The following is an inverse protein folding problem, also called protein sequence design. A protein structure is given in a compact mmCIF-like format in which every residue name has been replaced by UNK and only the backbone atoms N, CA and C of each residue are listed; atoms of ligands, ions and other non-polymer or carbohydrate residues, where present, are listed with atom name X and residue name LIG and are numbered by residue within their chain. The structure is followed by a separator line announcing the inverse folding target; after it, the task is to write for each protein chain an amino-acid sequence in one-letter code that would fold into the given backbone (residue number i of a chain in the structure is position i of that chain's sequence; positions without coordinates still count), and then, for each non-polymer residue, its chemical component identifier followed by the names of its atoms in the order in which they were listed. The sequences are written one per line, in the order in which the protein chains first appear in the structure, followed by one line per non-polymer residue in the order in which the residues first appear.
data_IF_556014943770
#
_entry.id   IF_556014943770
#
_cell.length_a   1.000
_cell.length_b   1.000
_cell.length_c   1.000
_cell.angle_alpha   90.00
_cell.angle_beta   90.00
_cell.angle_gamma   90.00
#
_symmetry.space_group_name_H-M   'P 1'
#
loop_
_entity.id
_entity.type
_entity.pdbx_description
1 polymer ?
#
# COMPACT_ATOMS: atom_id res chain seq x y z
N UNK A 1 16.57 -19.41 5.71
CA UNK A 1 16.22 -19.47 5.40
C UNK A 1 16.51 -18.06 5.22
N UNK A 2 16.87 -17.88 5.68
CA UNK A 2 17.03 -17.63 5.76
C UNK A 2 16.99 -16.20 5.39
N UNK A 3 16.91 -15.65 5.21
CA UNK A 3 16.58 -14.52 4.87
C UNK A 3 16.61 -14.19 4.95
N UNK A 4 16.77 -14.33 4.93
CA UNK A 4 16.50 -13.24 4.87
C UNK A 4 17.22 -11.46 4.57
N UNK A 5 16.82 -10.84 4.21
CA UNK A 5 17.09 -9.37 3.66
C UNK A 5 16.27 -8.22 4.82
N UNK A 6 17.01 -7.66 5.74
CA UNK A 6 16.85 -6.64 6.29
C UNK A 6 15.50 -5.32 5.33
N UNK A 7 14.50 -5.15 5.88
CA UNK A 7 13.95 -3.91 5.18
C UNK A 7 13.93 -2.70 6.37
N UNK A 8 13.84 -1.53 5.41
CA UNK A 8 13.74 -0.09 6.13
C UNK A 8 13.03 0.47 5.23
N UNK A 9 11.51 0.82 6.22
CA UNK A 9 10.99 1.46 5.15
C UNK A 9 11.47 2.89 4.54
N UNK A 10 11.14 3.08 3.26
CA UNK A 10 11.03 4.60 2.45
C UNK A 10 11.14 5.75 2.87
N UNK A 11 11.77 6.81 3.20
CA UNK A 11 11.48 7.76 3.46
C UNK A 11 10.53 8.62 2.33
N UNK A 12 9.28 10.05 2.58
CA UNK A 12 8.80 9.99 1.79
C UNK A 12 7.62 9.67 0.93
N UNK A 13 6.87 10.02 0.00
CA UNK A 13 6.14 9.22 -0.17
C UNK A 13 5.89 8.05 -1.70
N UNK A 14 5.03 7.35 -1.80
CA UNK A 14 5.28 6.67 -2.66
C UNK A 14 4.49 7.26 -3.94
N UNK A 15 4.98 6.77 -5.01
CA UNK A 15 4.28 7.96 -6.19
C UNK A 15 3.48 7.13 -7.13
N UNK A 16 2.57 7.93 -8.09
CA UNK A 16 1.10 7.10 -8.66
C UNK A 16 1.90 6.13 -9.45
N UNK A 17 3.05 5.41 -9.98
CA UNK A 17 3.21 4.60 -10.33
C UNK A 17 3.22 3.70 -9.52
N UNK A 18 4.17 3.16 -8.45
CA UNK A 18 3.89 2.61 -7.30
C UNK A 18 2.84 2.23 -7.01
N UNK A 19 1.52 2.57 -6.44
CA UNK A 19 0.32 2.82 -6.03
C UNK A 19 -0.28 1.66 -7.11
N UNK A 20 -0.60 2.13 -8.50
CA UNK A 20 -0.57 1.58 -9.22
C UNK A 20 -0.22 0.11 -9.33
N UNK A 21 1.29 -0.21 -9.49
CA UNK A 21 1.39 -1.81 -9.70
C UNK A 21 0.96 -2.24 -8.23
N UNK A 22 0.63 -1.23 -7.27
CA UNK A 22 0.72 -2.48 -5.78
C UNK A 22 -1.07 -2.31 -5.84
N UNK A 23 -2.06 -1.83 -6.40
CA UNK A 23 -3.43 -1.91 -6.55
C UNK A 23 -3.54 -2.80 -7.52
N UNK A 24 -2.70 -3.59 -8.43
CA UNK A 24 -3.00 -4.60 -9.10
C UNK A 24 -2.68 -6.41 -8.31
N UNK A 25 -1.91 -5.65 -7.10
CA UNK A 25 -1.54 -6.93 -6.28
C UNK A 25 -2.55 -7.11 -4.93
N UNK A 26 -3.23 -6.30 -4.48
CA UNK A 26 -4.05 -6.11 -3.93
C UNK A 26 -5.40 -6.87 -4.06
N UNK A 27 -5.94 -6.61 -5.08
CA UNK A 27 -7.02 -7.77 -5.35
C UNK A 27 -8.17 -7.27 -4.57
N UNK A 28 -8.97 -8.63 -3.74
CA UNK A 28 -9.56 -8.16 -2.84
C UNK A 28 -9.33 -7.49 -1.61
N UNK A 29 -8.03 -7.59 -1.37
CA UNK A 29 -7.81 -6.89 0.16
C UNK A 29 -7.96 -4.84 0.04
N UNK A 30 -8.50 -4.38 -1.00
CA UNK A 30 -7.69 -3.52 -1.30
C UNK A 30 -9.12 -2.22 -0.27
N UNK A 31 -10.49 -3.23 -0.25
CA UNK A 31 -11.29 -2.50 0.68
C UNK A 31 -10.67 -2.19 2.17
N UNK A 32 -10.43 -3.72 2.76
CA UNK A 32 -9.70 -3.64 3.98
C UNK A 32 -8.79 -2.87 3.68
N UNK A 33 -7.86 -2.19 3.31
CA UNK A 33 -6.74 -1.40 3.21
C UNK A 33 -7.04 -0.07 3.16
N UNK A 34 -8.54 -0.31 2.50
CA UNK A 34 -8.95 1.81 2.41
C UNK A 34 -9.45 1.98 3.99
N UNK A 35 -9.91 1.11 4.42
CA UNK A 35 -10.35 1.45 5.91
C UNK A 35 -9.62 1.74 6.86
N UNK A 36 -7.79 0.98 6.90
CA UNK A 36 -7.17 1.02 7.16
C UNK A 36 -6.15 2.80 7.09
N UNK A 37 -6.69 3.11 6.22
CA UNK A 37 -5.90 4.31 5.80
C UNK A 37 -7.25 5.30 5.82
N UNK A 38 -8.30 5.03 6.39
CA UNK A 38 -9.02 6.27 7.15
C UNK A 38 -10.44 6.49 6.09
N UNK A 39 -10.74 5.85 5.34
CA UNK A 39 -11.78 5.91 4.58
C UNK A 39 -12.84 5.14 5.21
N UNK A 40 -14.17 6.08 5.04
CA UNK A 40 -15.61 5.31 5.24
C UNK A 40 -16.37 4.03 4.49
N UNK A 41 -17.14 3.60 5.35
CA UNK A 41 -17.55 2.49 4.18
C UNK A 41 -18.56 3.80 3.08
N UNK A 42 -18.92 4.71 3.43
CA UNK A 42 -19.73 5.31 1.73
C UNK A 42 -18.41 5.47 1.12
N UNK A 43 -17.28 6.27 1.27
CA UNK A 43 -16.27 6.07 0.56
C UNK A 43 -15.71 5.44 -0.20
N UNK A 44 -15.92 3.76 0.68
CA UNK A 44 -15.09 2.71 -0.27
C UNK A 44 -16.22 1.81 -1.22
N UNK A 45 -17.61 2.49 -0.66
CA UNK A 45 -18.15 2.16 -1.64
C UNK A 45 -18.67 2.64 -2.97
N UNK A 46 -18.54 3.90 -2.80
CA UNK A 46 -18.50 5.41 -4.40
C UNK A 46 -16.88 4.44 -4.94
N UNK A 47 -15.79 3.85 -4.34
CA UNK A 47 -14.98 3.78 -5.36
C UNK A 47 -15.25 2.38 -6.15
N UNK A 48 -16.05 1.75 -5.08
CA UNK A 48 -16.67 0.12 -5.83
C UNK A 48 -17.76 0.29 -6.77
N UNK A 49 -18.44 0.93 -7.04
CA UNK A 49 -19.28 1.58 -7.51
C UNK A 49 -18.81 2.12 -9.02
N UNK A 50 -17.69 2.89 -8.75
CA UNK A 50 -17.17 3.80 -9.87
C UNK A 50 -16.58 2.96 -10.97
N UNK A 51 -16.03 1.99 -10.35
CA UNK A 51 -15.05 1.51 -11.19
C UNK A 51 -15.53 -0.69 -11.34
N UNK A 52 -15.16 -0.76 -12.45
CA UNK A 52 -15.52 -2.41 -12.39
C UNK A 52 -14.23 -3.16 -12.07
N UNK A 53 -13.42 -3.02 -12.37
CA UNK A 53 -11.84 -4.12 -12.09
C UNK A 53 -11.59 -3.90 -10.86
N UNK A 54 -11.18 -4.63 -10.09
CA UNK A 54 -11.05 -4.52 -8.83
C UNK A 54 -9.33 -3.82 -8.72
N UNK A 55 -8.55 -3.62 -9.79
CA UNK A 55 -7.18 -2.82 -9.48
C UNK A 55 -7.61 -1.21 -9.37
N UNK A 56 -8.54 -1.39 -10.33
CA UNK A 56 -8.80 0.17 -11.20
C UNK A 56 -9.79 1.10 -9.41
N UNK A 57 -10.25 -0.02 -8.68
CA UNK A 57 -10.98 0.33 -7.49
C UNK A 57 -10.10 0.59 -6.11
N UNK A 58 -8.86 -0.31 -6.51
CA UNK A 58 -7.74 -0.15 -5.35
C UNK A 58 -6.95 1.10 -5.92
N UNK A 59 -6.48 1.40 -7.34
CA UNK A 59 -5.83 2.36 -7.64
C UNK A 59 -6.75 4.21 -7.24
N UNK A 60 -8.17 4.04 -7.74
CA UNK A 60 -8.53 5.54 -7.18
C UNK A 60 -8.36 5.53 -5.45
N UNK A 61 -9.09 4.42 -4.79
CA UNK A 61 -8.82 4.90 -3.83
C UNK A 61 -7.42 5.21 -2.71
N UNK A 62 -6.29 4.22 -3.69
CA UNK A 62 -4.75 4.57 -3.24
C UNK A 62 -4.61 6.24 -3.62
N UNK A 63 -4.59 6.85 -4.81
CA UNK A 63 -4.63 8.02 -5.85
C UNK A 63 -5.55 8.65 -4.43
N UNK A 64 -6.62 8.70 -3.96
CA UNK A 64 -7.73 9.21 -3.05
C UNK A 64 -6.81 9.79 -2.28
N UNK A 65 -6.57 8.66 -1.69
CA UNK A 65 -5.53 8.96 -0.42
C UNK A 65 -4.59 9.12 -0.29
N UNK A 66 -3.63 9.50 -1.14
CA UNK A 66 -2.43 10.70 -1.82
C UNK A 66 -2.55 12.02 -1.26
N UNK A 67 -3.86 12.28 -2.51
CA UNK A 67 -4.33 13.36 -2.08
C UNK A 67 -4.80 14.44 -1.80
N UNK A 68 -5.51 13.30 -0.67
CA UNK A 68 -6.52 13.98 1.21
C UNK A 68 -5.33 14.13 1.99
N UNK A 69 -4.68 13.32 1.76
CA UNK A 69 -3.73 13.83 3.29
C UNK A 69 -2.25 14.20 2.84
N UNK A 70 -2.06 14.45 1.85
CA UNK A 70 -1.14 15.43 0.93
C UNK A 70 0.58 14.61 1.77
N UNK A 71 0.94 15.13 2.21
CA UNK A 71 2.59 15.50 2.97
C UNK A 71 2.31 13.94 3.75
N UNK A 72 1.07 13.79 4.45
CA UNK A 72 1.08 12.95 5.36
C UNK A 72 0.97 11.33 4.61
N UNK A 73 1.03 11.36 3.16
CA UNK A 73 0.89 9.79 2.65
C UNK A 73 1.79 8.99 2.57
N UNK A 74 2.25 8.47 3.52
CA UNK A 74 4.13 8.25 3.45
C UNK A 74 4.31 6.76 3.14
N UNK A 75 5.02 6.52 2.81
CA UNK A 75 5.61 5.06 2.78
C UNK A 75 5.37 4.47 4.37
N UNK A 76 5.58 5.10 5.25
CA UNK A 76 5.67 4.60 6.55
C UNK A 76 4.26 4.19 6.86
N UNK A 77 3.07 5.25 6.66
CA UNK A 77 1.50 4.93 6.79
C UNK A 77 1.25 4.07 6.26
N UNK A 78 1.64 3.68 4.31
CA UNK A 78 1.50 2.82 3.67
C UNK A 78 1.58 1.32 4.42
N UNK A 79 2.86 1.37 4.64
CA UNK A 79 3.43 0.41 5.51
C UNK A 79 2.62 -0.47 6.53
N UNK A 80 2.16 0.93 7.44
CA UNK A 80 1.67 0.33 9.04
C UNK A 80 0.21 -0.71 8.62
N UNK A 81 -0.38 0.62 7.79
CA UNK A 81 -1.86 -0.48 7.44
C UNK A 81 -1.52 -1.53 6.28
N UNK A 82 -0.45 -1.99 5.24
CA UNK A 82 -0.44 -3.40 4.85
C UNK A 82 -0.17 -4.53 5.48
N UNK A 83 0.39 -4.22 6.50
CA UNK A 83 0.76 -5.17 7.78
C UNK A 83 -0.12 -4.71 8.88
N UNK A 84 -0.96 -4.24 9.19
CA UNK A 84 -2.62 -4.23 9.60
C UNK A 84 -2.59 -6.11 9.86
N UNK A 85 -2.92 -6.45 10.84
CA UNK A 85 -3.67 -7.82 10.93
C UNK A 85 -4.83 -8.13 10.36
N UNK A 86 -6.24 -7.39 9.83
CA UNK A 86 -7.25 -7.06 9.10
C UNK A 86 -6.83 -6.83 7.49
N UNK A 87 -5.46 -6.60 7.20
CA UNK A 87 -4.82 -6.58 5.92
C UNK A 87 -4.10 -7.82 5.01
N UNK A 88 -2.84 -7.68 6.36
CA UNK A 88 -2.12 -9.24 6.28
C UNK A 88 -1.36 -9.25 4.70
N UNK A 89 -1.22 -8.09 4.31
CA UNK A 89 -0.24 -7.85 3.15
C UNK A 89 1.12 -7.28 3.48
N UNK A 90 2.26 -8.04 4.17
CA UNK A 90 3.17 -7.93 4.66
C UNK A 90 4.49 -7.89 3.55
N UNK A 91 4.22 -8.95 2.63
CA UNK A 91 5.08 -9.42 1.41
C UNK A 91 5.12 -7.96 0.52
N UNK A 92 3.87 -7.53 0.15
CA UNK A 92 3.37 -6.34 -0.65
C UNK A 92 4.36 -5.05 0.00
N UNK A 93 3.99 -4.96 1.33
CA UNK A 93 4.68 -3.92 2.51
C UNK A 93 5.73 -3.33 2.26
N UNK A 94 6.76 -4.57 2.07
CA UNK A 94 8.41 -4.86 2.06
C UNK A 94 8.71 -4.71 0.32
N UNK A 95 7.71 -5.05 -0.70
CA UNK A 95 8.13 -4.57 -1.52
C UNK A 95 7.82 -3.07 -2.25
N UNK A 96 6.68 -2.72 -1.66
CA UNK A 96 6.85 -1.47 -2.38
C UNK A 96 7.20 0.03 -1.35
N UNK A 97 7.49 -0.32 -0.20
CA UNK A 97 7.11 0.81 1.08
C UNK A 97 8.80 0.13 1.75
N UNK A 98 9.52 -0.35 1.39
CA UNK A 98 11.38 -0.50 2.09
C UNK A 98 11.95 -0.72 0.70
N UNK A 99 13.44 -0.32 1.13
CA UNK A 99 14.39 -0.79 0.59
C UNK A 99 15.11 -2.52 1.47
N UNK A 100 15.75 -3.06 0.43
CA UNK A 100 16.07 -4.28 1.13
C UNK A 100 17.76 -3.85 1.36
N UNK A 101 17.93 -4.06 2.64
CA UNK A 101 19.30 -3.69 3.25
C UNK A 101 20.21 -4.97 2.94
N UNK A 102 21.18 -5.33 2.06
CA UNK A 102 21.69 -6.54 2.06
C UNK A 102 22.75 -6.56 2.76
N UNK A 103 23.07 -6.19 3.62
CA UNK A 103 24.47 -6.34 4.29
C UNK A 103 25.00 -6.50 3.64
N UNK A 104 24.96 -7.05 3.12
CA UNK A 104 25.20 -7.35 2.75
C UNK A 104 25.81 -7.86 2.04
N UNK A 105 25.83 -7.88 2.14
CA UNK A 105 26.15 -8.06 1.22
C UNK A 105 26.85 -8.14 0.68
N UNK A 106 27.71 -8.28 1.14
CA UNK A 106 28.26 -8.67 0.54
C UNK A 106 28.98 -8.81 0.62
N UNK A 107 28.88 -9.34 0.85
CA UNK A 107 30.72 -9.75 0.13
C UNK A 107 30.84 -9.76 0.05
#
# INVERSE_FOLDING_TARGET
MLSSGIYIVKDGEPSNEELEYLSRKLAKKWKKLGRRLGFDEAAIDDFDQANEELAEKAYKMLRDWKEKVASGATYKVLYDALCHELVKCKLLAERYCCDEILGNASP
#
